data_IF_738923042848
#
_entry.id   IF_738923042848
#
_cell.length_a   1.000
_cell.length_b   1.000
_cell.length_c   1.000
_cell.angle_alpha   90.00
_cell.angle_beta   90.00
_cell.angle_gamma   90.00
#
_symmetry.space_group_name_H-M   'P 1'
#
loop_
_entity.id
_entity.type
_entity.pdbx_description
1 polymer ?
#
# COMPACT_ATOMS: atom_id res chain seq x y z
N UNK A 1 -6.89 13.95 -1.29
CA UNK A 1 -7.58 15.09 -2.07
C UNK A 1 -7.96 15.19 -2.71
N UNK A 2 -6.97 15.14 -3.66
CA UNK A 2 -7.00 15.21 -5.68
C UNK A 2 -7.27 13.88 -5.75
N UNK A 3 -7.15 12.06 -5.58
CA UNK A 3 -7.59 11.23 -6.07
C UNK A 3 -9.05 11.55 -6.79
N UNK A 4 -10.24 11.86 -6.01
CA UNK A 4 -11.55 11.69 -6.80
C UNK A 4 -11.57 13.03 -7.53
N UNK A 5 -11.39 13.73 -7.48
CA UNK A 5 -11.34 14.97 -8.26
C UNK A 5 -10.03 14.39 -9.74
N UNK A 6 -8.84 13.34 -9.86
CA UNK A 6 -8.13 13.22 -10.64
C UNK A 6 -8.94 12.61 -11.97
N UNK A 7 -9.64 11.44 -11.48
CA UNK A 7 -10.61 10.67 -12.67
C UNK A 7 -11.11 11.93 -13.85
N UNK A 8 -11.57 12.71 -13.04
CA UNK A 8 -12.84 13.73 -13.76
C UNK A 8 -12.11 14.74 -14.41
N UNK A 9 -11.04 15.41 -14.24
CA UNK A 9 -9.84 15.94 -15.15
C UNK A 9 -9.29 15.42 -16.11
N UNK A 10 -8.20 13.81 -15.33
CA UNK A 10 -7.73 12.93 -16.94
C UNK A 10 -8.46 12.31 -17.63
N UNK A 11 -9.96 12.24 -17.57
CA UNK A 11 -10.87 11.85 -18.60
C UNK A 11 -11.69 12.91 -19.43
N UNK A 12 -12.09 13.77 -18.16
CA UNK A 12 -12.13 15.13 -19.64
C UNK A 12 -11.17 15.76 -20.10
N UNK A 13 -9.64 15.54 -20.15
CA UNK A 13 -8.71 15.84 -20.84
C UNK A 13 -8.77 15.14 -22.02
N UNK A 14 -8.57 14.40 -21.83
CA UNK A 14 -8.23 12.88 -22.46
C UNK A 14 -8.88 12.32 -23.22
N UNK A 15 -10.21 12.16 -23.15
CA UNK A 15 -11.48 11.55 -24.14
C UNK A 15 -12.63 12.24 -23.29
N UNK A 16 -12.98 13.67 -24.18
CA UNK A 16 -13.70 14.86 -23.76
C UNK A 16 -15.03 13.85 -24.39
N UNK A 17 -15.92 14.61 -23.69
CA UNK A 17 -17.66 13.79 -24.31
C UNK A 17 -17.95 12.36 -24.16
N UNK A 18 -16.63 11.81 -24.28
CA UNK A 18 -16.48 9.94 -24.06
C UNK A 18 -17.57 9.38 -22.35
N UNK A 19 -17.91 8.55 -22.67
CA UNK A 19 -18.29 7.95 -20.65
C UNK A 19 -17.69 6.97 -20.91
N UNK A 20 -16.52 6.48 -21.72
CA UNK A 20 -15.36 5.45 -21.74
C UNK A 20 -14.20 6.61 -21.89
N UNK A 21 -12.69 5.83 -21.17
CA UNK A 21 -12.13 6.37 -21.51
C UNK A 21 -10.59 5.70 -21.14
N UNK A 22 -10.91 5.07 -22.12
CA UNK A 22 -9.44 3.66 -22.24
C UNK A 22 -7.91 3.93 -21.92
N UNK A 23 -7.51 5.30 -22.72
CA UNK A 23 -6.37 5.86 -22.53
C UNK A 23 -6.05 6.18 -21.46
N UNK A 24 -6.77 6.78 -20.40
CA UNK A 24 -6.90 7.20 -18.99
C UNK A 24 -6.45 5.88 -18.21
N UNK A 25 -7.17 5.01 -18.62
CA UNK A 25 -7.30 4.06 -17.42
C UNK A 25 -5.50 3.34 -17.69
N UNK A 26 -5.15 3.09 -18.87
CA UNK A 26 -4.04 2.60 -19.52
C UNK A 26 -3.25 3.27 -18.50
N UNK A 27 -2.92 4.52 -19.13
CA UNK A 27 -1.72 5.72 -18.09
C UNK A 27 -1.89 5.15 -16.63
N UNK A 28 -2.78 5.18 -16.40
CA UNK A 28 -2.94 4.82 -14.76
C UNK A 28 -2.14 3.50 -14.65
N UNK A 29 -2.33 2.81 -15.36
CA UNK A 29 -1.93 1.20 -15.13
C UNK A 29 -0.56 1.18 -14.82
N UNK A 30 0.05 1.98 -16.43
CA UNK A 30 1.36 2.04 -16.66
C UNK A 30 2.46 2.71 -16.00
N UNK A 31 1.39 4.14 -15.27
CA UNK A 31 2.11 4.83 -14.16
C UNK A 31 2.48 3.98 -13.01
N UNK A 32 1.62 3.66 -12.38
CA UNK A 32 1.19 2.54 -11.14
C UNK A 32 2.24 1.13 -11.49
N UNK A 33 2.89 0.72 -12.62
CA UNK A 33 3.24 0.04 -12.96
C UNK A 33 4.83 0.13 -12.80
N UNK A 34 5.16 1.29 -13.56
CA UNK A 34 6.70 1.88 -13.40
C UNK A 34 7.41 2.26 -11.64
N UNK A 35 6.35 3.49 -11.50
CA UNK A 35 6.48 3.26 -10.09
C UNK A 35 6.68 2.40 -9.07
N UNK A 36 6.11 1.36 -9.37
CA UNK A 36 6.39 0.15 -8.80
C UNK A 36 7.51 -0.55 -8.60
N UNK A 37 7.96 -0.82 -10.21
CA UNK A 37 9.66 -0.93 -10.17
C UNK A 37 10.43 -0.25 -9.90
N UNK A 38 10.68 1.07 -10.00
CA UNK A 38 11.90 2.18 -9.40
C UNK A 38 11.65 2.19 -8.20
N UNK A 39 10.47 2.21 -7.59
CA UNK A 39 10.40 2.49 -5.93
C UNK A 39 11.38 1.63 -5.53
N UNK A 40 11.49 0.62 -5.85
CA UNK A 40 12.10 -1.05 -5.28
C UNK A 40 13.51 -1.05 -5.18
N UNK A 41 14.27 0.19 -5.95
CA UNK A 41 15.62 0.28 -6.03
C UNK A 41 15.70 1.88 -5.64
N UNK A 42 14.70 3.13 -5.29
CA UNK A 42 14.64 4.42 -4.82
C UNK A 42 14.52 4.34 -3.34
N UNK A 43 13.90 3.42 -2.56
CA UNK A 43 13.59 3.32 -1.61
C UNK A 43 14.58 3.23 -0.31
N UNK A 44 15.40 2.23 -0.55
CA UNK A 44 16.62 2.05 -0.19
C UNK A 44 17.89 3.10 -0.54
N UNK A 45 17.61 3.78 -1.50
CA UNK A 45 19.00 4.87 -2.07
C UNK A 45 18.20 5.96 -1.30
N UNK A 46 17.35 6.48 -1.31
CA UNK A 46 17.02 7.47 -0.21
C UNK A 46 17.02 7.08 1.05
N UNK A 47 17.05 6.07 1.70
CA UNK A 47 17.49 5.85 3.43
C UNK A 47 18.42 6.08 3.31
N UNK A 48 19.63 5.61 2.34
CA UNK A 48 20.84 5.44 2.82
C UNK A 48 21.47 7.30 2.58
N UNK A 49 21.01 8.35 1.44
CA UNK A 49 20.97 9.71 1.13
C UNK A 49 20.47 10.06 2.31
N UNK A 50 19.33 9.72 3.30
CA UNK A 50 18.86 10.43 4.53
C UNK A 50 19.96 9.83 5.55
N UNK A 51 20.69 9.09 5.89
CA UNK A 51 21.61 8.88 6.98
C UNK A 51 22.89 9.45 6.45
N UNK A 52 23.21 9.67 5.24
CA UNK A 52 24.37 10.90 4.53
C UNK A 52 24.14 11.99 4.77
N UNK A 53 23.26 12.62 4.62
CA UNK A 53 22.77 13.96 4.05
C UNK A 53 22.28 14.41 4.97
N UNK A 54 21.64 13.92 5.65
CA UNK A 54 20.23 14.31 6.42
C UNK A 54 19.41 13.96 6.40
N UNK A 55 18.00 13.90 7.61
CA UNK A 55 17.00 13.57 7.34
C UNK A 55 16.12 14.91 6.70
N UNK A 56 16.13 15.93 7.49
CA UNK A 56 15.57 16.44 7.12
C UNK A 56 15.58 17.35 5.52
N UNK A 57 16.49 17.63 4.97
CA UNK A 57 16.98 17.73 3.44
C UNK A 57 15.77 16.84 2.80
N UNK A 58 16.56 15.75 2.64
CA UNK A 58 15.56 14.62 2.01
C UNK A 58 14.20 14.44 2.53
N UNK A 59 13.72 14.91 3.59
CA UNK A 59 12.04 15.21 3.38
C UNK A 59 11.73 16.05 2.98
N UNK A 60 12.40 17.35 2.99
CA UNK A 60 11.66 18.68 1.99
C UNK A 60 12.43 18.18 0.55
N UNK A 61 13.16 17.11 -0.01
CA UNK A 61 13.47 17.13 -1.23
C UNK A 61 11.81 16.30 -1.76
N UNK A 62 11.71 15.20 -1.11
CA UNK A 62 10.80 14.21 -1.53
C UNK A 62 9.00 15.11 -1.52
N UNK A 63 8.99 15.82 -0.61
CA UNK A 63 7.55 16.37 -0.43
C UNK A 63 7.36 17.57 -1.20
N UNK A 64 8.66 18.14 -1.26
CA UNK A 64 8.71 18.89 -2.57
C UNK A 64 8.25 18.88 -3.90
N UNK A 65 8.80 17.50 -4.62
CA UNK A 65 8.62 17.10 -5.71
C UNK A 65 6.98 16.83 -5.82
N UNK A 66 6.34 16.77 -5.16
CA UNK A 66 4.91 16.40 -5.19
C UNK A 66 4.21 18.01 -5.31
N UNK A 67 4.56 18.60 -5.26
CA UNK A 67 3.96 20.33 -5.47
C UNK A 67 4.07 20.20 -7.58
N UNK A 68 5.20 19.70 -8.19
CA UNK A 68 5.19 20.41 -9.52
C UNK A 68 3.65 19.92 -10.20
N UNK A 69 3.49 18.11 -10.03
CA UNK A 69 2.06 17.79 -10.84
C UNK A 69 1.03 18.68 -10.52
N UNK A 70 0.88 18.76 -9.45
CA UNK A 70 -0.51 19.32 -8.92
C UNK A 70 -0.64 20.88 -9.56
N UNK A 71 0.63 21.56 -9.73
CA UNK A 71 0.75 22.78 -10.20
C UNK A 71 0.47 22.93 -11.58
N UNK A 72 0.93 22.10 -12.21
CA UNK A 72 0.76 21.91 -14.02
C UNK A 72 -0.84 21.35 -14.28
N UNK A 73 -1.62 21.08 -13.09
CA UNK A 73 -2.92 20.39 -13.28
C UNK A 73 -3.78 21.85 -13.42
N UNK A 74 -3.32 22.66 -11.86
CA UNK A 74 -3.91 24.03 -11.83
C UNK A 74 -3.81 25.21 -12.53
N UNK A 75 -2.54 25.05 -13.49
CA UNK A 75 -2.38 25.89 -14.69
C UNK A 75 -3.55 25.58 -15.80
N UNK A 76 -3.21 23.95 -16.19
CA UNK A 76 -4.24 24.31 -17.21
C UNK A 76 -4.54 22.41 -17.07
N UNK A 77 -5.60 22.21 -17.86
CA UNK A 77 -6.48 21.01 -17.63
C UNK A 77 -6.41 20.80 -19.65
N UNK A 78 -5.95 20.90 -19.99
CA UNK A 78 -5.84 20.52 -21.77
C UNK A 78 -4.85 19.14 -21.87
N UNK A 79 -5.00 18.00 -23.12
CA UNK A 79 -4.51 17.01 -23.07
C UNK A 79 -2.66 16.98 -22.73
N UNK A 80 -2.52 18.11 -23.05
CA UNK A 80 -0.33 18.30 -23.22
C UNK A 80 -0.01 17.93 -21.72
N UNK A 81 -1.29 19.11 -21.09
CA UNK A 81 -0.52 19.34 -19.60
C UNK A 81 -0.93 17.84 -18.98
N UNK A 82 -1.78 16.88 -19.17
CA UNK A 82 -2.03 15.45 -18.73
C UNK A 82 -0.92 14.75 -18.73
N UNK A 83 -0.70 14.52 -20.21
CA UNK A 83 0.42 13.87 -20.22
C UNK A 83 1.91 14.20 -19.52
N UNK A 84 1.93 15.24 -19.31
CA UNK A 84 3.12 16.16 -18.58
C UNK A 84 2.92 16.01 -16.93
N UNK A 85 1.19 15.82 -16.87
CA UNK A 85 1.08 15.45 -15.42
C UNK A 85 1.93 14.16 -15.35
N UNK A 86 1.82 12.85 -16.05
CA UNK A 86 1.78 11.73 -15.88
C UNK A 86 3.32 11.67 -15.70
N UNK A 87 3.87 12.23 -16.60
CA UNK A 87 4.99 11.90 -16.31
C UNK A 87 6.00 12.86 -15.36
N UNK A 88 5.20 13.73 -14.52
CA UNK A 88 5.91 15.03 -13.14
C UNK A 88 5.88 14.08 -12.35
N UNK A 89 4.09 13.61 -12.10
CA UNK A 89 3.78 12.29 -11.32
C UNK A 89 4.42 11.36 -11.04
N UNK A 90 5.06 10.87 -12.09
CA UNK A 90 5.40 9.46 -11.73
C UNK A 90 6.94 9.62 -11.44
N UNK A 91 7.58 10.30 -12.32
CA UNK A 91 9.34 11.17 -11.52
C UNK A 91 9.04 11.13 -9.79
N UNK A 92 7.89 12.53 -9.32
CA UNK A 92 7.47 12.42 -8.16
C UNK A 92 7.55 11.68 -7.15
N UNK A 93 6.74 10.25 -7.58
CA UNK A 93 6.10 8.94 -7.01
C UNK A 93 6.80 8.38 -6.99
N UNK A 94 7.71 8.09 -7.75
CA UNK A 94 9.33 7.28 -7.73
C UNK A 94 10.54 7.76 -6.65
N UNK A 95 10.01 9.20 -6.06
CA UNK A 95 10.97 9.53 -5.32
C UNK A 95 10.21 9.82 -4.03
N UNK A 96 9.02 10.24 -4.24
CA UNK A 96 8.50 10.28 -2.85
C UNK A 96 7.51 9.54 -2.53
N UNK A 97 6.64 8.37 -3.51
CA UNK A 97 5.73 7.76 -2.79
C UNK A 97 6.98 6.15 -1.44
N UNK A 98 6.50 6.24 -0.23
CA UNK A 98 7.01 5.61 0.77
C UNK A 98 8.44 6.09 1.10
N UNK A 99 8.94 6.53 0.16
CA UNK A 99 10.23 7.10 0.83
C UNK A 99 10.31 8.50 2.01
N UNK A 100 9.04 9.14 1.80
CA UNK A 100 8.47 10.07 3.11
C UNK A 100 8.14 9.15 4.29
N UNK A 101 7.18 7.81 4.48
CA UNK A 101 7.08 7.45 5.38
C UNK A 101 8.30 6.48 6.12
N UNK A 102 9.36 6.33 5.34
CA UNK A 102 10.64 5.52 5.89
C UNK A 102 11.11 6.62 6.30
N UNK A 103 11.56 7.72 5.73
CA UNK A 103 12.32 8.81 6.28
C UNK A 103 11.77 9.44 7.55
N UNK A 104 10.43 9.34 7.83
CA UNK A 104 9.84 10.43 9.14
C UNK A 104 10.01 8.94 9.95
N UNK A 105 10.16 7.79 9.92
CA UNK A 105 9.75 6.47 10.87
C UNK A 105 11.30 6.68 11.32
N UNK A 106 11.91 6.72 10.41
CA UNK A 106 13.47 6.66 11.17
C UNK A 106 13.90 7.77 11.54
N UNK A 107 13.45 9.03 11.31
CA UNK A 107 13.50 10.53 11.75
C UNK A 107 12.78 10.54 13.24
N UNK A 108 11.81 9.35 13.51
CA UNK A 108 11.15 9.59 15.06
C UNK A 108 12.06 8.47 15.73
N UNK A 109 12.64 7.45 14.75
CA UNK A 109 13.39 6.56 15.37
C UNK A 109 14.49 7.07 16.62
N UNK A 110 15.09 7.81 16.04
CA UNK A 110 16.37 8.80 16.29
C UNK A 110 16.22 9.64 17.26
N UNK A 111 14.63 10.45 17.40
CA UNK A 111 14.39 11.14 18.37
C UNK A 111 13.75 10.90 19.60
N UNK A 112 13.18 9.42 19.18
CA UNK A 112 12.14 8.90 20.53
C UNK A 112 12.95 7.77 21.19
N UNK A 113 12.67 7.78 22.67
CA UNK A 113 13.71 6.72 23.27
C UNK A 113 13.09 5.61 23.27
N UNK A 114 13.73 4.15 23.31
CA UNK A 114 13.72 2.87 22.65
C UNK A 114 12.14 2.50 23.48
N UNK A 115 12.25 2.57 24.78
CA UNK A 115 10.39 2.28 25.42
C UNK A 115 9.49 3.09 24.28
N UNK A 116 9.59 3.86 24.00
CA UNK A 116 8.47 4.76 23.68
C UNK A 116 7.99 4.79 21.83
N UNK A 117 9.21 4.06 20.97
CA UNK A 117 8.82 3.85 19.91
C UNK A 117 7.71 3.18 19.00
N UNK A 118 7.69 2.23 19.71
CA UNK A 118 5.87 1.68 19.08
C UNK A 118 4.95 2.49 19.48
N UNK A 119 5.25 3.05 20.43
CA UNK A 119 3.75 4.24 20.79
C UNK A 119 4.08 5.34 19.50
N UNK A 120 5.36 5.79 18.80
CA UNK A 120 5.44 7.03 18.16
C UNK A 120 5.13 6.28 16.88
N UNK A 121 5.61 5.00 16.20
CA UNK A 121 5.39 4.75 15.24
C UNK A 121 4.40 4.24 14.80
N UNK A 122 3.32 3.74 16.12
CA UNK A 122 1.87 3.89 15.90
C UNK A 122 1.14 5.15 15.80
N UNK A 123 1.38 6.32 16.43
CA UNK A 123 1.24 7.48 16.14
C UNK A 123 0.51 8.20 14.27
N UNK A 124 2.44 8.10 13.70
CA UNK A 124 2.59 8.41 12.97
C UNK A 124 1.89 7.34 11.87
N UNK A 125 1.63 6.38 11.56
CA UNK A 125 1.18 5.38 10.81
C UNK A 125 -0.77 6.02 11.05
N UNK A 126 -1.03 6.21 12.77
CA UNK A 126 -2.53 6.59 12.50
C UNK A 126 -2.80 7.71 11.98
N UNK A 127 -1.84 9.09 11.86
CA UNK A 127 -2.32 10.25 11.49
C UNK A 127 -1.97 9.90 9.59
N UNK A 128 -1.13 8.99 9.52
CA UNK A 128 -1.32 8.63 7.65
C UNK A 128 -2.60 8.05 7.47
N UNK A 129 -3.26 7.06 7.98
CA UNK A 129 -4.58 6.27 7.97
C UNK A 129 -5.99 8.02 8.13
N UNK A 130 -5.41 8.69 8.94
CA UNK A 130 -6.31 9.80 9.26
C UNK A 130 -6.42 10.92 8.47
N UNK A 131 -5.33 10.98 7.88
CA UNK A 131 -5.01 12.08 6.49
C UNK A 131 -5.56 11.78 5.28
N UNK A 132 -5.97 10.20 5.29
CA UNK A 132 -6.00 9.69 3.95
C UNK A 132 -7.83 10.24 4.35
N UNK A 133 -8.41 9.90 5.25
CA UNK A 133 -9.95 10.11 5.32
C UNK A 133 -9.83 11.38 5.66
N UNK A 134 -9.14 12.28 5.95
CA UNK A 134 -9.87 13.74 6.13
C UNK A 134 -9.85 14.00 4.82
N UNK A 135 -8.62 13.64 3.85
CA UNK A 135 -8.42 14.00 2.27
C UNK A 135 -9.55 13.73 1.87
N UNK A 136 -10.63 12.35 1.95
CA UNK A 136 -11.43 12.31 0.95
C UNK A 136 -12.70 13.26 1.72
N UNK A 137 -12.66 13.64 3.01
CA UNK A 137 -14.03 14.00 3.82
C UNK A 137 -13.81 15.59 2.74
N UNK A 138 -12.81 16.06 2.55
CA UNK A 138 -11.91 17.52 1.89
C UNK A 138 -12.35 18.11 0.55
N UNK A 139 -11.70 16.86 -0.23
CA UNK A 139 -12.55 16.23 -1.08
C UNK A 139 -14.01 16.52 -1.93
N UNK A 140 -14.82 15.99 -1.27
CA UNK A 140 -16.27 16.14 -1.00
C UNK A 140 -17.05 17.42 -1.02
N UNK A 141 -16.25 18.53 -0.05
CA UNK A 141 -17.13 19.44 0.18
C UNK A 141 -16.02 20.39 -0.50
N UNK A 142 -15.02 20.34 -1.23
CA UNK A 142 -14.78 21.60 -1.69
C UNK A 142 -14.88 21.42 -3.19
N UNK A 143 -15.09 22.86 -3.64
CA UNK A 143 -15.59 22.76 -5.14
C UNK A 143 -14.63 22.39 -6.12
N UNK A 144 -14.43 21.99 -7.09
CA UNK A 144 -13.34 21.37 -8.22
C UNK A 144 -12.24 22.11 -8.38
N UNK A 145 -12.74 23.69 -8.77
CA UNK A 145 -12.05 24.77 -9.36
C UNK A 145 -10.72 24.70 -8.14
N UNK A 146 -11.21 24.54 -7.03
CA UNK A 146 -10.43 24.80 -5.77
C UNK A 146 -9.05 24.27 -5.19
N UNK A 147 -9.70 22.33 -5.47
CA UNK A 147 -8.92 21.64 -5.02
C UNK A 147 -7.69 21.57 -5.29
N UNK A 148 -7.17 21.64 -6.50
CA UNK A 148 -5.57 21.87 -6.97
C UNK A 148 -5.14 23.42 -5.82
N UNK A 149 -5.34 24.41 -6.05
CA UNK A 149 -5.29 25.49 -5.22
C UNK A 149 -5.02 25.14 -3.86
N UNK A 150 -5.81 24.63 -3.24
CA UNK A 150 -6.01 24.48 -1.50
C UNK A 150 -4.94 23.22 -1.39
N UNK A 151 -4.53 21.96 -2.35
CA UNK A 151 -4.31 20.70 -2.52
C UNK A 151 -2.38 21.40 -2.32
N UNK A 152 -1.86 22.50 -3.53
CA UNK A 152 -0.28 23.41 -3.26
C UNK A 152 -0.34 24.22 -2.36
N UNK A 153 -1.40 24.83 -1.70
CA UNK A 153 -1.43 25.72 -0.35
C UNK A 153 -0.97 24.71 0.44
N UNK A 154 -1.51 23.58 0.78
CA UNK A 154 -1.32 22.77 1.99
C UNK A 154 0.01 21.83 1.81
N UNK A 155 0.12 21.90 0.78
CA UNK A 155 2.03 21.15 -0.02
C UNK A 155 2.93 22.18 1.16
N UNK A 156 2.90 23.38 0.22
CA UNK A 156 3.58 24.44 0.30
C UNK A 156 3.57 25.28 1.71
N UNK A 157 2.79 25.01 2.82
CA UNK A 157 2.29 25.88 4.13
C UNK A 157 3.36 23.84 4.99
N UNK A 158 2.99 23.08 4.41
CA UNK A 158 3.87 21.95 5.05
C UNK A 158 5.05 21.87 5.00
N UNK A 159 5.57 22.47 3.68
CA UNK A 159 7.03 22.41 3.24
C UNK A 159 7.81 23.69 3.93
N UNK A 160 7.09 24.35 4.10
CA UNK A 160 7.59 25.56 5.08
C UNK A 160 7.57 25.06 6.04
N UNK A 161 5.97 24.82 6.90
CA UNK A 161 6.30 24.16 8.37
C UNK A 161 7.28 23.16 8.93
N UNK A 162 8.16 22.20 7.81
CA UNK A 162 9.11 21.71 7.97
C UNK A 162 10.46 22.40 8.00
N UNK A 163 10.71 23.18 7.36
CA UNK A 163 11.80 23.67 7.21
C UNK A 163 11.88 24.63 8.06
N UNK A 164 10.91 25.25 9.19
CA UNK A 164 11.15 26.44 10.22
C UNK A 164 11.77 25.04 11.19
N UNK A 165 10.42 24.40 11.52
CA UNK A 165 10.00 23.69 12.76
C UNK A 165 10.94 22.02 13.45
N UNK A 166 11.39 22.11 12.12
CA UNK A 166 11.82 20.45 12.09
C UNK A 166 13.39 20.40 12.50
N UNK A 167 13.96 20.26 13.46
CA UNK A 167 15.35 20.03 13.39
C UNK A 167 15.96 19.07 12.72
N UNK A 168 17.33 18.88 11.99
CA UNK A 168 18.06 17.62 11.74
C UNK A 168 18.41 17.16 12.83
N UNK A 169 18.24 15.34 12.98
CA UNK A 169 18.99 14.73 13.79
C UNK A 169 20.43 13.99 13.27
N UNK A 170 20.40 14.06 12.25
CA UNK A 170 21.84 13.73 11.77
C UNK A 170 22.97 14.61 11.73
N UNK A 171 24.08 14.37 12.31
CA UNK A 171 25.28 15.27 12.40
C UNK A 171 26.40 14.70 11.13
N UNK A 172 26.28 15.07 10.17
CA UNK A 172 26.92 15.30 8.81
C UNK A 172 28.21 14.84 9.38
N UNK A 173 28.80 13.44 9.56
CA UNK A 173 30.02 12.96 9.56
C UNK A 173 30.91 13.74 8.94
N UNK A 174 31.87 14.03 9.34
CA UNK A 174 33.14 14.55 7.99
C UNK A 174 33.60 13.93 6.75
N UNK A 175 33.37 14.69 5.73
CA UNK A 175 33.75 13.67 4.50
C UNK A 175 34.67 12.95 4.43
N UNK A 176 35.11 11.80 5.09
CA UNK A 176 36.16 11.01 4.44
C UNK A 176 35.80 11.23 2.57
N UNK A 177 36.79 11.70 2.02
CA UNK A 177 36.85 11.37 0.56
C UNK A 177 36.74 10.01 -0.08
N UNK A 178 35.58 9.43 0.07
CA UNK A 178 35.30 8.23 -0.68
C UNK A 178 33.85 8.50 -1.56
N UNK A 179 34.55 9.34 -2.94
CA UNK A 179 33.53 9.71 -3.90
C UNK A 179 32.92 7.86 -4.61
N UNK A 180 32.15 7.54 -3.65
CA UNK A 180 31.41 6.65 -3.96
C UNK A 180 30.72 6.38 -5.18
N UNK A 181 31.08 6.57 -6.41
CA UNK A 181 29.98 6.25 -7.48
C UNK A 181 28.68 5.98 -7.09
N UNK A 182 27.43 6.74 -7.59
CA UNK A 182 26.26 6.06 -7.13
C UNK A 182 25.89 5.45 -7.58
N UNK A 183 26.32 4.83 -8.49
CA UNK A 183 26.23 3.05 -9.13
C UNK A 183 27.02 1.64 -8.71
N UNK A 184 28.02 2.44 -7.90
CA UNK A 184 28.24 1.33 -7.22
C UNK A 184 28.07 1.15 -5.90
N UNK A 185 26.90 2.01 -5.46
CA UNK A 185 26.56 1.58 -3.91
C UNK A 185 25.01 1.18 -4.14
N UNK A 186 24.37 1.59 -5.63
CA UNK A 186 23.07 0.94 -5.95
C UNK A 186 23.60 -0.04 -5.90
N UNK A 187 24.48 -0.64 -6.62
CA UNK A 187 24.87 -2.32 -6.95
C UNK A 187 25.32 -3.33 -5.79
N UNK A 188 25.58 -2.27 -4.78
CA UNK A 188 26.23 -3.42 -3.48
C UNK A 188 24.47 -3.43 -2.48
N UNK A 189 23.89 -1.97 -2.34
CA UNK A 189 22.51 -2.65 -2.13
C UNK A 189 21.83 -3.49 -2.85
N UNK A 190 21.63 -3.64 -4.12
CA UNK A 190 21.08 -4.56 -4.58
C UNK A 190 21.64 -6.01 -4.27
N UNK A 191 22.55 -5.97 -4.43
CA UNK A 191 23.63 -7.82 -3.75
C UNK A 191 23.03 -7.74 -2.56
N UNK A 192 23.33 -6.80 -1.41
CA UNK A 192 22.84 -7.01 -0.35
C UNK A 192 21.47 -7.71 -0.28
N UNK A 193 20.73 -7.23 -0.63
CA UNK A 193 18.93 -7.07 -1.04
C UNK A 193 19.07 -8.89 -1.65
N UNK A 194 19.55 -9.08 -2.52
CA UNK A 194 19.38 -10.57 -3.22
C UNK A 194 19.94 -11.48 -2.03
N UNK A 195 21.05 -11.56 -1.60
CA UNK A 195 21.68 -12.43 -0.49
C UNK A 195 20.60 -12.55 0.38
N UNK A 196 20.12 -11.44 1.34
CA UNK A 196 19.42 -11.64 2.21
C UNK A 196 18.07 -12.42 1.96
N UNK A 197 17.57 -11.96 0.58
CA UNK A 197 16.60 -12.56 0.44
C UNK A 197 16.71 -13.98 -0.23
N UNK A 198 17.44 -14.76 -0.41
CA UNK A 198 18.14 -16.04 -0.42
C UNK A 198 18.21 -16.82 0.89
N UNK A 199 18.54 -16.26 1.38
CA UNK A 199 18.45 -16.55 3.25
C UNK A 199 16.97 -16.71 3.80
N UNK A 200 16.24 -15.82 3.25
CA UNK A 200 14.38 -15.18 3.44
C UNK A 200 13.68 -16.72 2.94
N UNK A 201 13.71 -16.99 1.94
CA UNK A 201 12.98 -18.11 1.25
C UNK A 201 13.72 -19.20 1.63
N UNK A 202 14.47 -19.47 2.63
CA UNK A 202 14.88 -20.83 2.93
C UNK A 202 14.20 -21.06 4.12
N UNK A 203 14.20 -19.59 4.89
CA UNK A 203 13.46 -19.62 6.00
C UNK A 203 11.83 -19.86 6.04
N UNK A 204 11.45 -19.52 5.07
CA UNK A 204 9.60 -19.47 4.68
C UNK A 204 9.56 -20.54 3.99
N UNK A 205 10.34 -21.30 3.02
CA UNK A 205 10.16 -22.32 2.75
C UNK A 205 10.00 -23.70 3.57
N UNK A 206 10.38 -23.69 4.54
CA UNK A 206 10.37 -24.80 6.00
C UNK A 206 9.43 -24.91 6.65
N UNK A 207 8.66 -23.26 6.59
CA UNK A 207 7.63 -23.57 7.32
C UNK A 207 6.09 -23.33 6.42
N UNK A 208 5.09 -24.41 6.66
CA UNK A 208 4.15 -24.55 5.61
C UNK A 208 3.13 -23.29 5.91
N UNK A 209 3.48 -22.84 7.57
CA UNK A 209 2.29 -21.36 8.06
C UNK A 209 2.61 -20.35 7.02
N UNK A 210 4.08 -20.42 6.66
CA UNK A 210 4.51 -18.28 5.58
C UNK A 210 4.74 -19.40 4.61
N UNK A 211 4.65 -20.69 4.14
CA UNK A 211 4.36 -21.02 2.71
C UNK A 211 2.77 -20.37 2.08
N UNK A 212 2.39 -20.50 3.32
CA UNK A 212 0.79 -20.45 2.96
C UNK A 212 0.25 -18.98 3.03
N UNK A 213 0.77 -18.22 4.05
CA UNK A 213 0.63 -16.97 4.07
C UNK A 213 1.03 -16.10 3.11
N UNK A 214 2.27 -16.79 3.04
CA UNK A 214 2.97 -15.93 1.37
C UNK A 214 1.71 -16.02 -0.02
N UNK A 215 1.13 -17.14 -0.05
CA UNK A 215 -0.05 -17.15 -1.05
C UNK A 215 -1.12 -16.80 -0.78
N UNK A 216 -1.84 -16.51 -0.06
CA UNK A 216 -2.50 -15.35 0.68
C UNK A 216 -2.24 -14.32 0.18
N UNK A 217 -1.41 -13.57 0.84
CA UNK A 217 -0.61 -12.21 0.22
C UNK A 217 -0.74 -12.14 -0.75
N UNK A 218 -0.38 -13.29 -1.47
CA UNK A 218 -0.02 -12.28 -3.19
C UNK A 218 -1.06 -12.35 -3.69
N UNK A 219 -2.16 -13.40 -3.34
CA UNK A 219 -3.40 -13.29 -4.37
C UNK A 219 -4.09 -12.44 -3.65
N UNK A 220 -4.20 -12.25 -2.18
CA UNK A 220 -5.19 -10.78 -1.81
C UNK A 220 -4.40 -9.45 -2.77
N UNK A 221 -2.87 -9.36 -2.58
CA UNK A 221 -2.60 -8.02 -3.20
C UNK A 221 -2.65 -7.89 -4.48
N UNK A 222 -2.69 -9.24 -5.49
CA UNK A 222 -3.03 -9.04 -6.95
C UNK A 222 -4.34 -8.73 -6.93
N UNK A 223 -5.24 -9.62 -6.20
CA UNK A 223 -6.94 -8.69 -6.33
C UNK A 223 -6.97 -7.13 -5.84
N UNK A 224 -6.79 -6.71 -4.51
CA UNK A 224 -6.78 -5.64 -4.20
C UNK A 224 -6.30 -4.40 -4.59
N UNK A 225 -4.87 -4.32 -4.96
CA UNK A 225 -4.03 -3.47 -5.87
C UNK A 225 -4.74 -3.29 -6.85
N UNK A 226 -5.59 -4.34 -7.68
CA UNK A 226 -5.93 -4.18 -8.88
C UNK A 226 -7.74 -3.43 -8.77
N UNK A 227 -8.14 -3.84 -7.65
CA UNK A 227 -9.63 -2.98 -7.35
C UNK A 227 -9.24 -1.68 -7.82
N UNK A 228 -8.05 -1.14 -6.58
CA UNK A 228 -7.95 0.03 -6.47
C UNK A 228 -7.13 1.26 -7.60
N UNK A 229 -6.98 0.02 -8.51
CA UNK A 229 -6.09 1.26 -9.33
C UNK A 229 -7.29 1.02 -10.59
N UNK A 230 -8.19 0.55 -10.89
CA UNK A 230 -9.12 0.69 -12.03
C UNK A 230 -10.55 1.32 -11.00
N UNK A 231 -10.76 1.02 -9.97
CA UNK A 231 -11.98 1.20 -9.28
C UNK A 231 -12.84 2.47 -9.91
N UNK A 232 -12.23 3.70 -9.70
CA UNK A 232 -12.83 4.82 -9.61
C UNK A 232 -12.73 4.99 -11.37
N UNK A 233 -12.25 4.95 -11.90
CA UNK A 233 -12.39 5.25 -13.76
C UNK A 233 -13.93 3.60 -13.94
N UNK A 234 -13.49 2.76 -13.45
CA UNK A 234 -15.29 2.07 -13.75
C UNK A 234 -16.21 2.75 -13.14
N UNK A 235 -16.66 3.31 -11.66
CA UNK A 235 -17.09 3.70 -11.21
C UNK A 235 -17.75 5.03 -12.24
N UNK A 236 -16.96 5.97 -12.90
CA UNK A 236 -17.29 6.72 -13.41
C UNK A 236 -17.82 6.31 -15.30
N UNK A 237 -17.23 5.66 -15.89
CA UNK A 237 -17.85 4.91 -16.78
C UNK A 237 -18.72 4.13 -16.88
N UNK A 238 -19.27 3.59 -16.15
CA UNK A 238 -20.42 2.56 -15.55
C UNK A 238 -21.86 3.55 -14.89
N UNK A 239 -21.62 3.93 -13.85
CA UNK A 239 -22.64 4.86 -13.27
C UNK A 239 -22.29 6.12 -13.41
N UNK A 240 -21.52 7.00 -14.54
CA UNK A 240 -21.59 8.33 -14.40
C UNK A 240 -20.96 9.14 -12.91
N UNK A 241 -20.01 8.32 -12.05
CA UNK A 241 -19.76 8.51 -10.77
C UNK A 241 -19.32 10.11 -10.90
N UNK A 242 -19.42 11.31 -10.19
CA UNK A 242 -18.65 12.21 -10.16
C UNK A 242 -17.59 12.29 -9.05
N UNK A 243 -16.62 12.90 -8.91
CA UNK A 243 -15.61 13.47 -8.19
C UNK A 243 -16.63 13.04 -6.26
N UNK A 244 -17.51 14.29 -6.09
CA UNK A 244 -18.36 13.98 -5.07
C UNK A 244 -18.41 12.45 -4.81
N UNK A 245 -19.02 12.07 -5.92
CA UNK A 245 -19.76 10.65 -5.06
C UNK A 245 -18.78 9.50 -5.08
N UNK A 246 -17.29 9.51 -5.42
CA UNK A 246 -16.39 8.92 -5.81
C UNK A 246 -15.50 9.18 -4.34
N UNK A 247 -15.72 10.65 -3.51
CA UNK A 247 -15.44 10.74 -2.63
C UNK A 247 -15.77 10.15 -1.19
N UNK A 248 -17.36 10.01 -1.48
CA UNK A 248 -18.29 9.16 -0.89
C UNK A 248 -18.17 8.34 -0.51
N UNK A 249 -17.51 6.90 -1.58
CA UNK A 249 -17.16 5.64 -1.44
C UNK A 249 -15.91 5.51 -0.80
N UNK A 250 -14.88 6.40 -1.10
CA UNK A 250 -13.60 6.38 -0.44
C UNK A 250 -13.89 6.71 0.59
N UNK A 251 -14.65 7.69 1.26
CA UNK A 251 -15.07 8.00 2.93
C UNK A 251 -15.36 6.92 3.65
N UNK A 252 -16.39 6.38 2.80
CA UNK A 252 -17.16 5.05 3.66
C UNK A 252 -16.08 3.93 3.88
N UNK A 253 -15.31 3.45 2.95
CA UNK A 253 -14.49 2.43 3.18
C UNK A 253 -13.62 3.20 4.03
N UNK A 254 -13.05 4.04 4.39
CA UNK A 254 -12.02 4.91 4.85
C UNK A 254 -12.30 5.41 6.49
N UNK A 255 -13.75 5.85 6.55
CA UNK A 255 -14.38 5.64 8.28
C UNK A 255 -14.86 4.58 8.73
N UNK A 256 -14.59 3.48 7.76
CA UNK A 256 -14.91 2.19 7.96
C UNK A 256 -13.89 1.07 8.68
N UNK A 257 -12.70 1.42 7.88
CA UNK A 257 -11.72 1.22 8.19
C UNK A 257 -10.95 1.50 9.49
N UNK A 258 -11.06 2.82 9.76
CA UNK A 258 -10.46 3.04 11.62
C UNK A 258 -11.80 2.62 12.24
N UNK A 259 -13.44 2.29 12.48
CA UNK A 259 -14.10 1.81 12.94
C UNK A 259 -13.75 0.57 13.33
N UNK A 260 -13.64 0.01 12.05
CA UNK A 260 -12.98 -1.56 12.42
C UNK A 260 -11.72 -1.89 13.07
N UNK A 261 -10.67 -1.07 12.78
CA UNK A 261 -9.39 -1.06 13.42
C UNK A 261 -9.40 -0.89 15.05
N UNK A 262 -10.44 0.04 16.07
CA UNK A 262 -10.15 0.48 16.81
C UNK A 262 -11.14 -0.10 17.19
N UNK A 263 -12.59 -0.64 17.05
CA UNK A 263 -13.51 -1.65 17.60
C UNK A 263 -13.85 -2.92 17.41
N UNK A 264 -13.71 -3.52 16.12
CA UNK A 264 -14.62 -4.66 15.35
C UNK A 264 -13.25 -4.89 15.88
N UNK A 265 -12.49 -5.49 15.52
CA UNK A 265 -10.74 -6.13 15.89
C UNK A 265 -10.07 -6.43 17.15
N UNK A 266 -10.57 -5.47 17.91
CA UNK A 266 -10.35 -6.17 19.50
C UNK A 266 -11.30 -6.67 19.86
N UNK A 267 -12.75 -6.67 19.52
CA UNK A 267 -13.37 -7.65 20.17
C UNK A 267 -14.01 -8.99 19.45
N UNK A 268 -13.91 -9.00 18.21
CA UNK A 268 -13.50 -10.13 17.13
C UNK A 268 -12.28 -11.26 17.70
N UNK A 269 -11.29 -10.76 17.40
CA UNK A 269 -10.12 -11.14 17.81
C UNK A 269 -9.87 -12.39 19.07
N UNK A 270 -10.40 -12.40 20.36
CA UNK A 270 -10.87 -13.18 21.38
C UNK A 270 -11.76 -14.10 21.09
N UNK A 271 -12.44 -13.86 19.71
CA UNK A 271 -13.70 -14.76 19.77
C UNK A 271 -12.98 -15.96 18.94
N UNK A 272 -12.54 -15.42 17.47
CA UNK A 272 -12.35 -16.52 16.55
C UNK A 272 -10.90 -16.52 16.66
N UNK A 273 -9.85 -16.02 17.10
CA UNK A 273 -8.33 -15.84 16.77
C UNK A 273 -7.99 -15.32 15.60
N UNK A 274 -6.80 -15.27 15.16
CA UNK A 274 -6.28 -14.16 13.74
C UNK A 274 -6.82 -14.92 12.84
N UNK A 275 -7.12 -16.28 12.95
CA UNK A 275 -7.07 -17.65 11.54
C UNK A 275 -8.47 -16.84 11.38
N UNK A 276 -9.76 -16.72 12.25
CA UNK A 276 -10.68 -16.57 12.06
C UNK A 276 -10.73 -15.34 11.50
N UNK A 277 -10.19 -14.06 12.42
CA UNK A 277 -10.56 -12.56 11.75
C UNK A 277 -9.83 -12.56 10.29
N UNK A 278 -8.98 -13.28 10.19
CA UNK A 278 -8.14 -13.10 8.58
C UNK A 278 -9.10 -13.99 7.59
N UNK A 279 -9.46 -15.12 8.01
CA UNK A 279 -11.12 -15.54 7.29
C UNK A 279 -12.27 -14.87 6.51
N UNK A 280 -12.91 -13.64 8.02
CA UNK A 280 -14.04 -13.42 7.65
C UNK A 280 -13.12 -11.68 7.21
N UNK A 281 -12.04 -11.34 6.91
CA UNK A 281 -11.73 -10.59 6.59
C UNK A 281 -11.82 -10.87 5.18
N UNK A 282 -11.02 -12.19 4.45
CA UNK A 282 -11.28 -12.53 3.02
C UNK A 282 -12.45 -12.80 2.31
N UNK A 283 -13.34 -13.58 3.30
CA UNK A 283 -15.01 -13.07 2.98
C UNK A 283 -15.49 -11.74 2.54
N UNK A 284 -15.19 -10.51 3.61
CA UNK A 284 -15.52 -9.28 3.27
C UNK A 284 -14.97 -9.10 2.23
N UNK A 285 -13.70 -9.16 1.48
CA UNK A 285 -12.81 -8.56 0.36
C UNK A 285 -13.77 -9.45 -0.65
N UNK A 286 -13.64 -11.02 -0.49
CA UNK A 286 -14.72 -11.51 -2.09
C UNK A 286 -16.04 -10.71 -2.30
N UNK A 287 -16.74 -10.20 -0.96
CA UNK A 287 -17.94 -9.83 -1.19
C UNK A 287 -17.73 -8.38 -1.74
N UNK A 288 -16.87 -7.41 -1.09
CA UNK A 288 -16.14 -6.46 -1.45
C UNK A 288 -15.81 -6.35 -3.06
N UNK A 289 -15.37 -7.23 -3.88
CA UNK A 289 -14.89 -7.69 -5.02
C UNK A 289 -15.84 -7.70 -5.80
N UNK A 290 -16.86 -8.70 -5.53
CA UNK A 290 -17.66 -9.41 -6.32
C UNK A 290 -19.24 -8.44 -6.70
N UNK A 291 -19.02 -7.65 -5.28
CA UNK A 291 -20.38 -6.60 -5.20
C UNK A 291 -19.94 -5.39 -6.51
N UNK A 292 -18.71 -5.07 -6.64
CA UNK A 292 -18.00 -4.25 -7.51
C UNK A 292 -18.55 -4.60 -8.96
N UNK A 293 -18.02 -5.78 -9.21
CA UNK A 293 -17.89 -6.33 -10.40
C UNK A 293 -19.00 -6.50 -10.77
N UNK A 294 -19.84 -6.82 -10.26
CA UNK A 294 -21.70 -7.28 -10.46
C UNK A 294 -22.81 -6.02 -10.64
N UNK A 295 -22.40 -4.81 -9.92
CA UNK A 295 -22.88 -3.40 -10.00
C UNK A 295 -24.02 -3.21 -10.64
N UNK A 296 -25.40 -3.55 -10.72
CA UNK A 296 -26.48 -3.41 -11.61
C UNK A 296 -26.91 -2.21 -11.61
N UNK A 297 -26.88 -1.32 -10.38
CA UNK A 297 -27.55 0.05 -9.62
C UNK A 297 -26.20 0.96 -8.99
N UNK A 298 -26.27 2.07 -9.40
CA UNK A 298 -25.34 3.21 -8.33
C UNK A 298 -25.42 3.16 -7.36
N UNK A 299 -26.68 2.37 -6.65
CA UNK A 299 -26.27 2.40 -5.12
C UNK A 299 -25.24 1.14 -4.87
N UNK A 300 -25.30 0.11 -5.21
CA UNK A 300 -24.58 -1.03 -5.27
C UNK A 300 -22.76 -0.76 -4.69
N UNK A 301 -22.47 -0.02 -5.64
CA UNK A 301 -20.68 0.90 -4.74
C UNK A 301 -21.08 0.85 -3.92
N UNK A 302 -21.91 1.71 -3.13
CA UNK A 302 -21.46 2.36 -1.79
C UNK A 302 -22.08 0.81 -0.99
N UNK A 303 -22.93 -0.13 -1.28
CA UNK A 303 -23.23 -1.24 -0.14
C UNK A 303 -21.70 -1.77 -0.27
N UNK A 304 -21.26 -2.12 -1.57
CA UNK A 304 -20.03 -2.31 -1.51
C UNK A 304 -18.93 -2.20 -0.80
N UNK A 305 -18.60 -0.87 -0.89
CA UNK A 305 -17.84 0.33 0.11
C UNK A 305 -18.39 -0.08 1.75
N UNK A 306 -19.64 -0.88 2.25
CA UNK A 306 -19.58 -0.79 3.36
C UNK A 306 -19.03 -2.44 3.99
N UNK A 307 -18.38 -3.22 3.11
CA UNK A 307 -17.42 -4.31 2.83
C UNK A 307 -15.92 -3.58 3.20
N UNK A 308 -15.83 -3.05 3.11
CA UNK A 308 -14.66 -1.70 3.60
C UNK A 308 -14.41 -2.08 5.02
N UNK A 309 -14.76 -2.00 5.67
CA UNK A 309 -14.95 -2.06 7.11
C UNK A 309 -14.53 -3.54 7.35
N UNK A 310 -14.94 -4.64 6.97
CA UNK A 310 -14.20 -5.85 7.33
C UNK A 310 -13.50 -6.44 6.27
N UNK A 311 -13.41 -5.92 5.19
CA UNK A 311 -11.69 -6.90 4.36
C UNK A 311 -10.46 -5.64 4.96
N UNK A 312 -10.48 -4.42 5.35
CA UNK A 312 -9.06 -4.15 6.22
C UNK A 312 -8.85 -4.70 6.98
N UNK A 313 -9.35 -5.95 7.88
CA UNK A 313 -9.13 -6.80 8.51
C UNK A 313 -8.03 -7.58 8.43
N UNK A 314 -8.01 -8.15 6.77
CA UNK A 314 -6.77 -8.90 6.14
C UNK A 314 -5.30 -8.63 6.89
N UNK A 315 -4.70 -7.87 5.98
CA UNK A 315 -3.87 -6.89 6.78
C UNK A 315 -2.70 -7.06 7.66
N UNK A 316 -3.38 -6.39 9.42
CA UNK A 316 -3.55 -7.00 10.59
C UNK A 316 -3.42 -8.45 11.00
N UNK A 317 -4.26 -9.15 10.58
CA UNK A 317 -4.60 -10.84 10.36
C UNK A 317 -3.40 -11.18 10.04
N UNK A 318 -3.07 -11.00 8.65
CA UNK A 318 -1.68 -11.66 8.02
C UNK A 318 -0.63 -11.43 8.78
N UNK A 319 0.15 -10.05 9.58
CA UNK A 319 1.05 -10.04 10.07
C UNK A 319 1.19 -10.21 11.71
N UNK A 320 -0.31 -10.47 12.09
CA UNK A 320 -0.04 -11.32 13.65
C UNK A 320 -0.03 -13.19 13.37
N UNK A 321 -0.65 -13.55 11.91
CA UNK A 321 0.19 -14.92 11.90
C UNK A 321 1.10 -15.13 11.82
N UNK A 322 1.72 -13.98 11.18
CA UNK A 322 3.41 -14.08 11.00
C UNK A 322 4.27 -14.03 12.02
N UNK A 323 4.19 -13.47 12.66
CA UNK A 323 4.51 -12.82 14.22
C UNK A 323 4.56 -14.22 14.69
N UNK A 324 3.99 -15.16 14.61
CA UNK A 324 3.39 -16.48 15.65
C UNK A 324 3.89 -17.30 15.29
N UNK A 325 4.66 -17.67 13.71
CA UNK A 325 4.71 -18.55 13.46
C UNK A 325 6.03 -18.38 13.05
N UNK A 326 6.65 -17.41 13.48
CA UNK A 326 8.31 -17.13 13.05
C UNK A 326 8.62 -16.94 14.48
N UNK A 327 10.14 -17.08 14.74
CA UNK A 327 11.40 -16.59 16.37
C UNK A 327 11.34 -15.30 16.02
N UNK A 328 11.04 -14.10 17.59
CA UNK A 328 11.71 -12.95 17.02
C UNK A 328 12.99 -12.94 16.29
N UNK A 329 14.27 -13.64 16.14
CA UNK A 329 14.85 -13.35 15.25
C UNK A 329 15.02 -13.11 13.60
N UNK A 330 13.78 -14.19 12.85
CA UNK A 330 13.50 -14.24 11.98
C UNK A 330 12.29 -13.22 11.62
N UNK A 331 11.53 -12.80 12.27
CA UNK A 331 10.39 -12.17 12.41
C UNK A 331 10.66 -11.02 11.26
N UNK A 332 11.51 -10.07 11.23
CA UNK A 332 11.57 -9.22 10.04
C UNK A 332 12.17 -9.73 9.12
N UNK A 333 12.99 -10.80 8.66
CA UNK A 333 12.85 -11.54 7.66
C UNK A 333 11.62 -11.88 6.81
N UNK A 334 10.71 -12.71 7.71
CA UNK A 334 9.52 -13.27 7.10
C UNK A 334 8.52 -12.15 6.91
N UNK A 335 8.79 -10.92 7.59
CA UNK A 335 8.05 -9.69 7.12
C UNK A 335 7.93 -9.23 6.16
N UNK A 336 8.87 -9.01 5.99
CA UNK A 336 9.67 -8.54 4.42
C UNK A 336 10.28 -9.20 2.99
N UNK A 337 9.79 -10.52 3.38
CA UNK A 337 9.68 -11.44 2.30
C UNK A 337 8.16 -11.54 1.73
N UNK A 338 7.38 -11.45 3.21
CA UNK A 338 5.53 -11.47 2.30
C UNK A 338 5.29 -9.76 1.66
N UNK A 339 5.78 -8.67 2.49
CA UNK A 339 5.94 -7.87 2.14
C UNK A 339 6.85 -7.89 0.25
N UNK A 340 7.48 -8.15 -0.27
CA UNK A 340 8.33 -8.45 -1.37
C UNK A 340 7.57 -9.29 -1.95
N UNK A 341 6.71 -10.47 -1.73
CA UNK A 341 5.73 -11.05 -2.41
C UNK A 341 4.42 -10.24 -2.84
N UNK A 342 3.96 -9.51 -1.72
CA UNK A 342 2.68 -8.39 -2.06
C UNK A 342 3.40 -7.21 -3.28
N UNK A 343 4.83 -7.10 -3.06
CA UNK A 343 5.37 -5.60 -3.81
C UNK A 343 4.95 -6.26 -5.22
N UNK A 344 5.53 -7.63 -5.38
CA UNK A 344 5.46 -7.90 -6.79
C UNK A 344 3.87 -8.12 -7.29
N UNK A 345 3.19 -9.09 -6.57
CA UNK A 345 1.53 -8.55 -6.57
C UNK A 345 1.11 -7.77 -7.48
N UNK A 346 1.54 -6.44 -6.16
CA UNK A 346 1.00 -5.08 -6.68
C UNK A 346 1.47 -4.75 -8.00
N UNK A 347 2.52 -4.81 -8.36
CA UNK A 347 2.96 -4.64 -9.81
C UNK A 347 2.53 -5.77 -11.21
N UNK A 348 2.23 -6.56 -10.99
CA UNK A 348 1.54 -7.29 -12.30
C UNK A 348 0.31 -7.09 -12.17
N UNK A 349 -0.40 -6.50 -11.20
CA UNK A 349 -2.22 -6.18 -10.76
C UNK A 349 -2.51 -5.21 -11.89
N UNK A 350 -1.63 -3.75 -11.77
CA UNK A 350 -2.42 -2.82 -12.59
C UNK A 350 -1.63 -3.32 -14.31
N UNK A 351 -0.86 -3.81 -14.24
CA UNK A 351 -0.46 -5.19 -15.76
C UNK A 351 -1.85 -5.75 -16.55
N UNK A 352 -2.52 -6.36 -16.03
CA UNK A 352 -3.18 -7.45 -15.98
C UNK A 352 -4.32 -6.35 -16.01
N UNK A 353 -5.03 -6.05 -15.17
CA UNK A 353 -5.78 -5.54 -14.72
C UNK A 353 -6.89 -4.56 -15.59
N UNK A 354 -5.97 -2.83 -15.57
CA UNK A 354 -5.72 -2.13 -16.63
C UNK A 354 -6.41 -2.00 -17.98
N UNK A 355 -5.58 -3.23 -18.73
CA UNK A 355 -5.93 -4.04 -20.46
C UNK A 355 -7.38 -4.41 -19.90
N UNK A 356 -7.47 -5.21 -19.04
CA UNK A 356 -8.93 -6.03 -19.10
C UNK A 356 -10.35 -5.18 -18.71
N UNK A 357 -9.63 -4.09 -17.92
CA UNK A 357 -10.79 -3.13 -17.67
C UNK A 357 -11.45 -2.29 -19.31
N UNK A 358 -9.78 -1.80 -19.37
CA UNK A 358 -10.41 -0.81 -20.84
C UNK A 358 -10.85 -1.81 -21.81
N UNK A 359 -10.63 -2.92 -21.98
CA UNK A 359 -11.33 -3.59 -23.59
C UNK A 359 -12.71 -3.86 -22.76
N UNK A 360 -12.93 -4.33 -21.51
CA UNK A 360 -14.34 -4.48 -21.31
C UNK A 360 -15.49 -3.61 -21.29
N UNK A 361 -14.67 -2.05 -20.91
CA UNK A 361 -15.41 -1.06 -21.32
C UNK A 361 -15.55 -0.41 -22.36
N UNK A 362 -14.82 -1.15 -23.25
CA UNK A 362 -14.71 -0.84 -25.00
C UNK A 362 -15.74 -1.45 -25.96
N UNK A 363 -16.52 -0.82 -26.85
CA UNK A 363 -17.36 -1.21 -28.00
C UNK A 363 -16.76 -2.75 -28.11
N UNK A 364 -15.73 -3.32 -28.08
CA UNK A 364 -14.97 -4.58 -28.76
C UNK A 364 -14.82 -5.81 -27.24
N UNK A 365 -15.52 -5.19 -26.00
CA UNK A 365 -15.89 -6.58 -25.65
C UNK A 365 -16.24 -7.99 -25.93
N UNK A 366 -16.08 -8.72 -25.93
CA UNK A 366 -16.18 -10.43 -25.69
C UNK A 366 -18.00 -10.57 -25.64
N UNK A 367 -18.12 -10.18 -24.59
CA UNK A 367 -19.40 -10.36 -23.61
C UNK A 367 -20.04 -8.91 -23.26
N UNK A 368 -21.37 -8.61 -22.52
CA UNK A 368 -21.65 -7.79 -22.22
C UNK A 368 -21.25 -7.92 -20.09
N UNK A 369 -20.17 -7.72 -19.98
CA UNK A 369 -19.75 -7.52 -18.19
C UNK A 369 -18.86 -6.36 -18.20
N UNK A 370 -18.98 -4.89 -17.63
CA UNK A 370 -18.22 -4.22 -17.66
C UNK A 370 -16.96 -4.03 -16.54
N UNK A 371 -17.63 -5.00 -15.81
CA UNK A 371 -17.03 -4.94 -13.94
C UNK A 371 -16.18 -6.54 -14.06
N UNK A 372 -16.03 -6.92 -15.32
CA UNK A 372 -15.53 -8.39 -15.32
C UNK A 372 -13.88 -8.55 -14.86
N UNK A 373 -13.34 -7.39 -14.88
CA UNK A 373 -11.73 -7.27 -14.65
C UNK A 373 -11.86 -7.45 -12.90
N UNK A 374 -13.02 -6.87 -12.02
CA UNK A 374 -12.84 -6.57 -10.85
C UNK A 374 -13.66 -8.49 -10.32
N UNK A 375 -14.34 -8.81 -11.38
CA UNK A 375 -14.80 -10.22 -10.76
C UNK A 375 -13.31 -10.97 -11.06
N UNK A 376 -12.22 -10.69 -11.77
CA UNK A 376 -11.36 -10.80 -12.08
C UNK A 376 -10.16 -11.11 -10.68
N UNK A 377 -10.26 -9.76 -10.07
CA UNK A 377 -9.79 -10.00 -8.69
C UNK A 377 -10.57 -10.64 -7.38
N UNK A 378 -11.94 -10.91 -7.80
CA UNK A 378 -12.51 -11.65 -6.75
C UNK A 378 -12.07 -12.98 -7.33
N UNK A 379 -11.80 -13.60 -7.92
CA UNK A 379 -11.25 -15.06 -7.96
C UNK A 379 -9.92 -14.97 -7.53
N UNK A 380 -8.76 -13.64 -7.41
CA UNK A 380 -7.83 -14.01 -6.97
C UNK A 380 -7.70 -13.75 -5.21
N UNK A 381 -9.16 -13.13 -4.64
CA UNK A 381 -9.52 -13.02 -3.57
C UNK A 381 -10.11 -14.42 -2.86
N UNK A 382 -10.79 -15.05 -3.70
CA UNK A 382 -10.87 -16.11 -3.77
C UNK A 382 -9.60 -17.40 -3.25
N UNK A 383 -8.62 -17.25 -4.13
CA UNK A 383 -7.50 -18.39 -4.11
C UNK A 383 -7.23 -17.72 -2.79
N UNK A 384 -7.02 -16.72 -2.32
CA UNK A 384 -6.39 -15.96 -1.07
C UNK A 384 -7.11 -17.09 0.38
N UNK A 385 -8.51 -16.85 -0.24
CA UNK A 385 -9.61 -17.18 0.53
C UNK A 385 -9.42 -18.81 1.38
N UNK A 386 -9.40 -19.32 0.24
CA UNK A 386 -8.93 -21.35 -0.20
C UNK A 386 -8.16 -21.24 0.86
N UNK A 387 -6.81 -20.73 0.31
CA UNK A 387 -5.40 -21.11 1.13
C UNK A 387 -5.71 -20.44 2.73
N UNK A 388 -5.77 -19.37 2.98
CA UNK A 388 -6.12 -18.99 4.33
C UNK A 388 -7.25 -19.89 5.52
N UNK A 389 -8.37 -20.78 5.08
CA UNK A 389 -8.95 -21.89 5.46
C UNK A 389 -8.27 -22.84 5.54
N UNK A 390 -7.52 -23.61 4.59
CA UNK A 390 -6.32 -24.35 4.64
C UNK A 390 -5.09 -24.40 5.78
N UNK A 391 -5.10 -23.18 6.54
CA UNK A 391 -4.14 -23.01 7.38
C UNK A 391 -4.16 -24.02 8.63
N UNK A 392 -3.66 -24.50 8.55
CA UNK A 392 -4.12 -26.25 9.68
C UNK A 392 -3.25 -25.49 11.41
N UNK A 393 -3.92 -25.14 12.34
CA UNK A 393 -3.86 -24.54 13.64
C UNK A 393 -2.68 -25.35 14.46
N UNK A 394 -2.64 -26.88 14.01
CA UNK A 394 -2.09 -28.18 14.63
C UNK A 394 -1.10 -28.24 14.18
N UNK A 395 0.31 -27.64 13.87
CA UNK A 395 1.22 -26.80 14.08
C UNK A 395 2.15 -25.80 15.16
N UNK A 396 1.13 -25.70 15.98
CA UNK A 396 1.50 -24.77 17.11
C UNK A 396 3.11 -25.53 18.04
N UNK A 397 4.30 -25.00 17.09
CA UNK A 397 5.33 -25.53 18.23
C UNK A 397 5.53 -26.96 18.84
N UNK A 398 6.03 -27.97 18.26
CA UNK A 398 6.93 -28.47 19.36
C UNK A 398 7.96 -27.62 19.85
N UNK A 399 7.76 -27.27 20.89
CA UNK A 399 9.00 -26.54 21.70
C UNK A 399 9.78 -27.94 21.35
N UNK A 400 11.41 -27.25 21.19
CA UNK A 400 12.51 -28.46 21.41
C UNK A 400 12.48 -28.69 22.76
N UNK A 401 12.18 -30.16 23.40
CA UNK A 401 12.32 -30.59 24.39
C UNK A 401 13.55 -30.10 25.12
N UNK A 402 13.97 -29.04 26.02
CA UNK A 402 14.60 -29.19 27.10
C UNK A 402 15.73 -30.47 27.55
N UNK A 403 16.75 -30.65 26.96
CA UNK A 403 16.96 -32.22 27.37
C UNK A 403 17.13 -32.13 28.95
N UNK A 404 15.96 -33.19 29.57
CA UNK A 404 15.41 -33.43 30.60
C UNK A 404 17.45 -33.23 31.27
N UNK A 405 17.75 -32.76 32.00
CA UNK A 405 18.34 -32.42 33.42
C UNK A 405 18.29 -33.43 34.52
N UNK A 406 17.90 -34.58 34.26
CA UNK A 406 17.70 -36.04 35.11
C UNK A 406 18.40 -36.82 34.22
N UNK A 407 19.96 -36.71 34.52
CA UNK A 407 20.57 -38.26 34.93
C UNK A 407 22.27 -37.14 35.12
N UNK A 408 22.15 -36.56 36.28
CA UNK A 408 23.78 -36.80 36.94
C UNK A 408 23.27 -38.00 38.35
N UNK A 409 24.01 -39.04 37.56
CA UNK A 409 24.64 -39.91 38.52
C UNK A 409 25.97 -39.78 38.47
N UNK A 410 25.72 -39.62 39.85
CA UNK A 410 27.18 -39.32 41.00
C UNK A 410 27.81 -40.61 41.15
N UNK A 411 28.62 -41.32 40.37
CA UNK A 411 29.42 -42.94 40.97
C UNK A 411 30.00 -42.16 42.45
N UNK A 412 30.43 -42.16 43.58
CA UNK A 412 31.10 -43.21 44.49
C UNK A 412 33.03 -42.21 44.78
N UNK A 413 32.87 -42.03 45.20
CA UNK A 413 34.25 -42.29 46.27
C UNK A 413 34.54 -41.69 47.28
N UNK A 414 34.75 -41.75 48.45
CA UNK A 414 35.70 -41.16 49.97
C UNK A 414 34.90 -40.44 50.62
#
# INVERSE_FOLDING_TARGET
MTVSVLVDVTTGALCPGEQTCPEAIYLTGVQQTVVGIFKMVMLPILGQLADEYGRKPMLLITISTTIFPFALLAWSQTRGFVYAYYVLRTISYIISQGSIFLISVSYAADVVEGSKRAAAFGFITGLFSASHVVGNVLARFLPEGYIFYVSIFLLISATIYMKIFLGETVTAAPRTDQHRSCPSMILRLLRQRMVSMKDTVTVVSHSNILKRISYVSFFYELGMSGISSILLYYLKSVFGFTKNQNSQVLMVVGIGAIFSQVLVLPLINPLVGEKGVLCIGLTGALAYALLYGLAWASWVPYLSAAFGVVYILVKPSTYAIISKATISTDQGKAQGFVAGVQSVASLLSPIAMSPLTSLFLSSNAPFDCKGFSLICASISVMISLIHACLLNQSEECKSPQSPSSDNIEEPLLS
#
